data_IF_391104536776
#
_entry.id   IF_391104536776
#
_cell.length_a   1.000
_cell.length_b   1.000
_cell.length_c   1.000
_cell.angle_alpha   90.00
_cell.angle_beta   90.00
_cell.angle_gamma   90.00
#
_symmetry.space_group_name_H-M   'P 1'
#
loop_
_entity.id
_entity.type
_entity.pdbx_description
1 polymer ?
#
# COMPACT_ATOMS: atom_id res chain seq x y z
N UNK A 1 16.11 6.76 1.13
CA UNK A 1 14.50 7.71 1.30
C UNK A 1 14.00 8.64 0.59
N UNK A 2 15.04 9.07 -0.86
CA UNK A 2 14.49 9.82 -1.46
C UNK A 2 15.26 9.20 -3.10
N UNK A 3 14.63 9.72 -4.26
CA UNK A 3 15.15 9.08 -5.66
C UNK A 3 16.92 9.82 -5.90
N UNK A 4 17.02 10.66 -5.15
CA UNK A 4 18.55 11.84 -5.36
C UNK A 4 19.49 11.49 -4.43
N UNK A 5 18.87 9.55 -3.72
CA UNK A 5 20.53 9.34 -2.69
C UNK A 5 20.56 8.08 -4.19
N UNK A 6 20.16 7.64 -5.33
CA UNK A 6 20.56 7.09 -6.30
C UNK A 6 21.17 7.20 -7.39
N UNK A 7 22.48 7.58 -6.61
CA UNK A 7 23.73 8.10 -7.42
C UNK A 7 24.09 7.13 -8.94
N UNK A 8 25.23 7.30 -9.68
CA UNK A 8 25.73 6.03 -10.02
C UNK A 8 26.43 6.01 -9.45
N UNK A 9 27.39 6.11 -8.12
CA UNK A 9 28.15 5.17 -7.68
C UNK A 9 27.23 4.13 -6.57
N UNK A 10 26.18 5.10 -6.14
CA UNK A 10 25.13 3.63 -5.67
C UNK A 10 24.67 2.76 -6.65
N UNK A 11 24.37 3.30 -7.65
CA UNK A 11 24.18 2.16 -8.96
C UNK A 11 24.82 1.18 -8.94
N UNK A 12 26.10 1.53 -9.37
CA UNK A 12 27.53 0.84 -9.65
C UNK A 12 27.95 -0.57 -8.34
N UNK A 13 27.38 0.43 -7.08
CA UNK A 13 27.81 -0.91 -5.58
C UNK A 13 26.68 -1.83 -5.83
N UNK A 14 25.35 -1.30 -6.15
CA UNK A 14 24.17 -2.34 -6.00
C UNK A 14 24.49 -3.21 -7.11
N UNK A 15 24.67 -2.90 -8.40
CA UNK A 15 25.32 -3.87 -9.52
C UNK A 15 26.38 -4.84 -9.31
N UNK A 16 26.98 -4.62 -8.72
CA UNK A 16 28.45 -5.63 -7.83
C UNK A 16 27.67 -6.69 -7.46
N UNK A 17 27.09 -6.15 -6.25
CA UNK A 17 26.36 -6.98 -4.77
C UNK A 17 25.40 -8.04 -5.95
N UNK A 18 24.67 -7.26 -6.63
CA UNK A 18 23.75 -8.41 -7.56
C UNK A 18 24.32 -9.02 -8.53
N UNK A 19 25.45 -9.09 -9.06
CA UNK A 19 26.45 -9.67 -9.83
C UNK A 19 26.76 -10.92 -9.03
N UNK A 20 27.13 -10.86 -7.67
CA UNK A 20 27.81 -11.43 -6.41
C UNK A 20 26.63 -12.62 -6.43
N UNK A 21 25.30 -12.48 -6.74
CA UNK A 21 24.45 -13.12 -6.53
C UNK A 21 23.75 -12.53 -4.84
N UNK A 22 23.83 -11.72 -4.12
CA UNK A 22 23.62 -11.36 -3.09
C UNK A 22 22.25 -10.35 -3.17
N UNK A 23 21.27 -10.86 -2.77
CA UNK A 23 19.65 -10.27 -2.76
C UNK A 23 19.69 -9.01 -2.48
N UNK A 24 19.48 -8.45 -2.39
CA UNK A 24 19.58 -6.58 -2.44
C UNK A 24 17.67 -6.00 -1.84
N UNK A 25 17.41 -5.78 -0.55
CA UNK A 25 15.96 -5.18 -0.21
C UNK A 25 16.42 -3.74 0.57
N UNK A 26 15.26 -2.54 -0.40
CA UNK A 26 16.11 -1.56 0.79
C UNK A 26 14.56 -1.15 2.43
N UNK A 27 14.82 -0.66 2.92
CA UNK A 27 14.12 0.04 3.78
C UNK A 27 14.17 1.39 3.81
N UNK A 28 12.66 1.87 3.56
CA UNK A 28 12.37 3.65 3.68
C UNK A 28 11.86 3.74 4.90
N UNK A 29 11.99 4.97 5.34
CA UNK A 29 10.84 5.45 6.36
C UNK A 29 10.42 6.67 5.41
N UNK A 30 9.01 6.96 6.02
CA UNK A 30 8.00 8.19 5.69
C UNK A 30 8.39 9.19 6.17
N UNK A 31 8.53 10.02 5.29
CA UNK A 31 9.44 11.62 5.84
C UNK A 31 8.24 12.80 5.44
N UNK A 32 7.66 13.49 6.08
CA UNK A 32 7.36 14.80 5.93
C UNK A 32 7.90 15.40 5.47
N UNK A 33 7.62 15.68 4.37
CA UNK A 33 8.07 16.63 3.06
C UNK A 33 9.41 16.69 2.30
N UNK A 34 10.16 15.12 2.57
CA UNK A 34 10.93 14.67 1.55
C UNK A 34 10.32 13.70 0.70
N UNK A 35 9.44 12.44 1.14
CA UNK A 35 9.09 11.18 1.00
C UNK A 35 7.86 10.73 0.52
N UNK A 36 6.53 12.15 1.26
CA UNK A 36 5.35 11.68 1.56
C UNK A 36 4.26 11.89 0.34
N UNK A 37 4.63 12.04 -0.98
CA UNK A 37 4.51 11.89 -2.46
C UNK A 37 4.34 10.80 -2.96
N UNK A 38 2.82 10.51 -3.27
CA UNK A 38 2.88 8.95 -4.22
C UNK A 38 3.96 9.56 -5.15
N UNK A 39 4.29 10.17 -6.18
CA UNK A 39 5.25 10.53 -7.52
C UNK A 39 6.30 9.99 -6.55
N UNK A 40 7.20 10.89 -6.28
CA UNK A 40 8.16 10.70 -5.10
C UNK A 40 8.81 9.35 -5.10
N UNK A 41 7.49 9.01 -4.00
CA UNK A 41 7.98 7.37 -3.87
C UNK A 41 7.79 6.70 -5.32
N UNK A 42 6.85 6.43 -5.82
CA UNK A 42 6.57 5.70 -7.14
C UNK A 42 8.13 6.13 -7.81
N UNK A 43 8.50 6.79 -7.67
CA UNK A 43 10.04 7.38 -8.50
C UNK A 43 11.38 6.50 -7.77
N UNK A 44 11.39 6.73 -6.25
CA UNK A 44 11.94 5.57 -5.63
C UNK A 44 11.79 3.85 -5.79
N UNK A 45 11.15 3.57 -6.06
CA UNK A 45 10.43 2.05 -5.76
C UNK A 45 10.96 1.77 -7.29
N UNK A 46 10.70 2.43 -8.31
CA UNK A 46 10.98 2.14 -9.56
C UNK A 46 12.60 2.02 -10.25
N UNK A 47 13.15 3.10 -9.37
CA UNK A 47 14.44 3.31 -9.69
C UNK A 47 15.65 2.00 -8.84
N UNK A 48 14.27 1.97 -7.64
CA UNK A 48 15.20 0.81 -6.61
C UNK A 48 15.57 -0.49 -7.73
N UNK A 49 14.06 -0.81 -8.21
CA UNK A 49 14.12 -2.25 -8.89
C UNK A 49 14.98 -1.98 -10.22
N UNK A 50 14.63 -1.05 -10.89
CA UNK A 50 16.20 -0.88 -12.14
C UNK A 50 17.67 -1.54 -11.63
N UNK A 51 18.09 -1.32 -10.38
CA UNK A 51 18.90 -1.03 -9.69
C UNK A 51 19.01 -2.82 -9.20
N UNK A 52 17.77 -3.82 -9.39
CA UNK A 52 18.05 -4.97 -8.53
C UNK A 52 17.74 -5.17 -6.79
N UNK A 53 17.06 -3.75 -6.81
CA UNK A 53 17.11 -3.53 -5.43
C UNK A 53 15.40 -3.82 -4.74
N UNK A 54 14.82 -5.08 -4.22
CA UNK A 54 14.10 -5.23 -3.89
C UNK A 54 13.14 -3.89 -3.22
N UNK A 55 11.87 -3.02 -3.17
CA UNK A 55 11.23 -2.40 -2.20
C UNK A 55 10.77 -3.35 -1.17
N UNK A 56 11.12 -3.14 0.19
CA UNK A 56 10.77 -4.27 0.53
C UNK A 56 10.43 -3.69 1.80
N UNK A 57 10.41 -2.28 2.51
CA UNK A 57 9.65 -1.80 3.80
C UNK A 57 9.81 -0.33 3.42
N UNK A 58 8.62 0.39 3.76
CA UNK A 58 8.51 1.78 4.03
C UNK A 58 7.77 1.73 5.99
N UNK A 59 9.08 2.22 6.58
CA UNK A 59 8.54 2.35 7.70
C UNK A 59 7.69 3.63 8.27
N UNK A 60 6.56 3.71 9.03
CA UNK A 60 5.93 5.14 9.73
C UNK A 60 7.35 5.21 10.43
N UNK A 61 7.31 6.70 10.63
CA UNK A 61 8.32 7.42 11.38
C UNK A 61 8.21 7.17 12.57
N UNK A 62 9.25 6.14 13.52
CA UNK A 62 9.04 6.20 14.94
C UNK A 62 8.62 7.65 15.87
N UNK A 63 8.15 7.35 17.01
CA UNK A 63 7.85 8.59 17.98
C UNK A 63 9.44 8.86 18.84
N UNK A 64 10.41 8.96 18.02
CA UNK A 64 11.64 9.73 18.63
C UNK A 64 11.98 11.06 19.22
N UNK A 65 12.11 11.27 19.94
CA UNK A 65 12.48 12.98 20.36
C UNK A 65 12.70 13.73 19.14
N UNK A 66 12.32 15.27 19.56
CA UNK A 66 13.10 16.11 18.00
C UNK A 66 12.84 15.48 16.73
N UNK A 67 11.88 14.49 16.58
CA UNK A 67 11.95 14.51 15.03
C UNK A 67 10.33 14.23 14.50
N UNK A 68 9.48 14.70 15.43
CA UNK A 68 7.87 15.07 15.28
C UNK A 68 7.42 15.68 14.25
N UNK A 69 8.83 16.97 13.39
CA UNK A 69 8.49 17.33 12.14
C UNK A 69 8.46 16.91 11.33
N UNK A 70 9.17 15.55 11.16
CA UNK A 70 9.61 14.78 9.82
C UNK A 70 8.02 13.43 10.15
N UNK A 71 7.27 13.22 10.84
CA UNK A 71 5.96 12.53 10.87
C UNK A 71 5.17 12.62 10.43
N UNK A 72 4.64 11.79 9.54
CA UNK A 72 3.70 11.71 8.80
C UNK A 72 2.15 11.10 9.63
N UNK A 73 1.16 11.28 8.98
CA UNK A 73 -0.26 10.44 9.63
C UNK A 73 -0.09 9.46 8.87
N UNK A 74 -0.68 8.11 9.20
CA UNK A 74 -0.76 6.68 9.07
C UNK A 74 -1.49 6.86 7.92
N UNK A 75 -3.08 7.39 7.75
CA UNK A 75 -3.16 7.21 6.26
C UNK A 75 -2.61 7.71 5.42
N UNK A 76 -1.62 8.68 5.55
CA UNK A 76 -0.78 9.24 4.41
C UNK A 76 0.11 8.07 3.62
N UNK A 77 0.37 6.88 4.42
CA UNK A 77 1.32 6.32 4.12
C UNK A 77 0.14 4.90 3.51
N UNK A 78 -0.87 4.98 4.03
CA UNK A 78 -1.87 3.65 3.51
C UNK A 78 -2.23 4.69 1.78
N UNK A 79 -2.41 5.79 1.75
CA UNK A 79 -2.67 6.58 0.54
C UNK A 79 -1.67 6.35 -0.58
N UNK A 80 -0.43 6.22 -0.49
CA UNK A 80 0.81 6.34 -1.25
C UNK A 80 0.67 4.50 -1.19
N UNK A 81 0.62 3.72 -0.64
CA UNK A 81 0.59 2.21 -0.77
C UNK A 81 -0.87 1.99 -1.66
N UNK A 82 -1.69 2.69 -1.63
CA UNK A 82 -2.87 2.71 -2.76
C UNK A 82 -2.63 3.11 -3.91
N UNK A 83 -2.21 4.10 -4.13
CA UNK A 83 -1.72 4.47 -5.64
C UNK A 83 -0.44 3.54 -6.00
N UNK A 84 0.44 3.25 -5.63
CA UNK A 84 1.57 2.47 -6.03
C UNK A 84 0.87 0.91 -6.24
N UNK A 85 -0.15 0.61 -5.23
CA UNK A 85 -0.25 -1.06 -5.86
C UNK A 85 -1.59 -0.92 -7.05
N UNK A 86 -2.02 0.25 -7.77
CA UNK A 86 -2.92 0.28 -9.11
C UNK A 86 -2.18 0.77 -10.30
N UNK A 87 -0.82 1.18 -10.04
CA UNK A 87 -0.18 2.10 -10.80
C UNK A 87 1.50 1.95 -11.17
N UNK A 88 1.81 0.66 -10.67
CA UNK A 88 2.92 0.15 -10.23
C UNK A 88 3.21 -1.51 -10.36
N UNK A 89 4.13 -2.12 -11.03
CA UNK A 89 4.51 -3.43 -11.06
C UNK A 89 4.04 -3.79 -9.54
N UNK A 90 3.87 -4.82 -9.04
CA UNK A 90 4.01 -5.82 -7.54
C UNK A 90 5.10 -5.88 -7.18
N UNK A 91 5.93 -5.83 -7.76
CA UNK A 91 7.55 -6.04 -7.00
C UNK A 91 7.89 -4.00 -6.97
N UNK A 92 7.20 -3.53 -7.38
CA UNK A 92 7.74 -2.03 -7.14
C UNK A 92 6.53 -1.76 -5.60
N UNK A 93 5.82 -2.37 -5.34
CA UNK A 93 5.36 -2.60 -3.71
C UNK A 93 5.57 -2.84 -2.46
N UNK A 94 6.30 -1.95 -2.04
CA UNK A 94 6.87 -2.51 -0.45
C UNK A 94 5.50 -2.48 0.35
N UNK A 95 6.19 -3.45 2.00
CA UNK A 95 4.71 -3.59 2.84
C UNK A 95 5.19 -2.33 3.44
N UNK A 96 3.99 -1.51 3.75
CA UNK A 96 4.36 -0.35 4.79
C UNK A 96 3.82 -0.70 6.16
N UNK A 97 4.37 -0.19 7.56
CA UNK A 97 5.25 -0.81 8.71
C UNK A 97 4.46 0.22 9.48
N UNK A 98 4.37 -0.25 10.85
CA UNK A 98 4.87 0.38 11.96
C UNK A 98 5.75 -0.81 13.01
N UNK A 99 6.42 -0.03 13.88
CA UNK A 99 7.37 -0.39 14.59
C UNK A 99 6.25 -0.53 16.32
N UNK A 100 5.14 -1.42 16.24
CA UNK A 100 4.44 -1.11 17.48
C UNK A 100 5.26 -0.89 18.77
N UNK A 101 4.69 0.40 19.64
CA UNK A 101 5.12 0.94 20.68
C UNK A 101 4.91 -0.15 22.00
N UNK A 102 6.14 -0.08 23.09
CA UNK A 102 5.79 -1.04 24.14
C UNK A 102 6.33 -2.82 23.86
N UNK A 103 7.20 -2.82 22.66
CA UNK A 103 7.53 -4.47 22.25
C UNK A 103 6.99 -4.85 21.62
N UNK A 104 5.75 -4.19 20.84
CA UNK A 104 4.24 -5.26 19.88
C UNK A 104 4.62 -5.42 18.66
N UNK A 105 6.22 -5.10 18.51
CA UNK A 105 7.10 -6.12 17.04
C UNK A 105 6.56 -5.27 16.03
N UNK A 106 6.41 -5.18 14.47
CA UNK A 106 6.43 -5.08 13.41
C UNK A 106 5.26 -5.41 12.88
N UNK A 107 4.09 -4.23 12.78
CA UNK A 107 2.84 -4.52 12.11
C UNK A 107 2.66 -3.62 11.03
N UNK A 108 2.27 -4.64 10.04
CA UNK A 108 1.97 -4.61 8.76
C UNK A 108 0.66 -4.09 8.22
N UNK A 109 0.82 -3.02 7.63
CA UNK A 109 -0.59 -1.88 7.46
C UNK A 109 -0.90 -2.20 6.10
N UNK A 110 -1.81 -2.27 5.87
CA UNK A 110 -2.98 -2.38 4.42
C UNK A 110 -3.75 -1.80 4.34
N UNK A 111 -4.03 -0.80 2.73
CA UNK A 111 -5.68 -0.33 2.53
C UNK A 111 -6.66 -1.20 2.63
N UNK A 112 -7.44 -1.40 3.57
CA UNK A 112 -8.35 -2.29 3.82
C UNK A 112 -9.31 -2.47 2.18
N UNK A 113 -9.03 -3.18 1.73
CA UNK A 113 -9.82 -3.98 0.62
C UNK A 113 -10.95 -4.89 0.70
N UNK A 114 -11.25 -5.29 1.47
CA UNK A 114 -12.39 -6.51 1.70
C UNK A 114 -13.44 -5.66 3.00
N UNK A 115 -14.28 -4.90 1.95
CA UNK A 115 -15.60 -4.37 2.93
C UNK A 115 -16.30 -5.14 3.33
N UNK A 116 -16.95 -6.54 2.94
CA UNK A 116 -17.59 -7.42 3.92
C UNK A 116 -16.96 -9.09 3.07
N UNK A 117 -17.54 -9.80 3.96
CA UNK A 117 -17.36 -11.32 4.19
C UNK A 117 -18.06 -12.18 4.55
N UNK A 118 -18.84 -13.23 3.78
CA UNK A 118 -19.42 -14.18 4.39
C UNK A 118 -19.48 -15.75 3.38
N UNK A 119 -20.62 -16.75 4.11
CA UNK A 119 -19.95 -17.90 3.65
C UNK A 119 -20.15 -18.39 1.78
N UNK A 120 -21.09 -16.96 1.20
CA UNK A 120 -21.20 -17.44 -0.26
C UNK A 120 -20.36 -16.26 -0.30
N UNK A 121 -20.31 -15.20 -0.40
CA UNK A 121 -19.16 -13.90 -1.28
C UNK A 121 -18.69 -13.41 -0.35
N UNK A 122 -17.48 -12.52 -0.78
CA UNK A 122 -16.39 -11.57 -0.78
C UNK A 122 -16.66 -10.39 -1.26
N UNK A 123 -17.23 -9.11 -0.83
CA UNK A 123 -17.20 -7.83 -1.41
C UNK A 123 -15.96 -7.43 -1.29
N UNK A 124 -14.92 -6.63 -2.26
CA UNK A 124 -13.70 -6.47 -2.28
C UNK A 124 -13.78 -4.95 -3.22
N UNK A 125 -13.27 -3.63 -2.48
CA UNK A 125 -12.76 -2.62 -3.25
C UNK A 125 -11.53 -2.96 -4.65
N UNK A 126 -11.42 -2.31 -5.23
CA UNK A 126 -9.88 -1.72 -5.98
C UNK A 126 -9.24 -0.68 -5.53
N UNK A 127 -8.02 -0.43 -6.32
CA UNK A 127 -7.53 0.80 -5.82
C UNK A 127 -8.85 1.89 -6.46
N UNK A 128 -8.92 1.71 -7.09
CA UNK A 128 -10.21 3.19 -7.70
C UNK A 128 -11.12 3.30 -6.62
N UNK A 129 -11.47 2.56 -5.76
CA UNK A 129 -12.86 2.40 -4.92
C UNK A 129 -13.65 1.59 -5.83
N UNK A 130 -13.36 1.22 -6.70
CA UNK A 130 -14.47 0.20 -7.29
C UNK A 130 -15.22 -1.10 -6.31
N UNK A 131 -16.18 -1.07 -6.37
CA UNK A 131 -16.92 -2.75 -5.60
C UNK A 131 -16.92 -3.82 -6.59
N UNK A 132 -16.74 -4.86 -5.72
CA UNK A 132 -16.66 -6.56 -6.41
C UNK A 132 -16.77 -6.98 -6.07
N UNK A 133 -17.61 -8.27 -6.48
CA UNK A 133 -18.39 -9.37 -5.45
C UNK A 133 -17.57 -10.99 -5.98
N UNK A 134 -16.88 -11.35 -5.13
CA UNK A 134 -15.85 -12.66 -5.72
C UNK A 134 -16.58 -13.82 -4.65
N UNK A 135 -17.86 -14.47 -5.59
CA UNK A 135 -18.48 -15.60 -5.25
C UNK A 135 -17.40 -16.84 -4.82
N UNK A 136 -17.79 -17.55 -3.08
CA UNK A 136 -16.98 -18.26 -2.77
C UNK A 136 -17.26 -19.79 -3.16
N UNK A 137 -16.45 -20.92 -3.21
CA UNK A 137 -16.43 -22.37 -3.46
C UNK A 137 -17.68 -22.79 -2.90
N UNK A 138 -18.31 -22.37 -2.01
CA UNK A 138 -19.54 -23.27 -1.86
C UNK A 138 -20.57 -22.38 -1.50
N UNK A 139 -21.02 -21.37 -1.93
CA UNK A 139 -21.82 -20.60 -2.65
C UNK A 139 -22.66 -21.13 -3.58
N UNK A 140 -23.75 -21.80 -3.35
CA UNK A 140 -24.56 -22.37 -4.50
C UNK A 140 -24.82 -21.66 -5.40
N UNK A 141 -24.44 -21.75 -6.56
CA UNK A 141 -24.62 -21.29 -7.69
C UNK A 141 -26.27 -21.26 -7.82
N UNK A 142 -26.85 -20.49 -7.76
CA UNK A 142 -28.36 -20.25 -8.02
C UNK A 142 -28.41 -20.02 -9.51
N UNK A 143 -29.25 -20.87 -10.10
CA UNK A 143 -29.57 -20.60 -11.28
C UNK A 143 -31.25 -19.92 -11.53
N UNK A 144 -30.98 -18.68 -11.39
CA UNK A 144 -31.81 -17.88 -12.03
C UNK A 144 -31.85 -16.92 -13.00
N UNK A 145 -32.48 -17.63 -14.42
CA UNK A 145 -32.72 -17.13 -15.59
C UNK A 145 -34.22 -16.28 -14.83
N UNK A 146 -33.85 -15.00 -14.94
CA UNK A 146 -34.84 -13.87 -14.49
C UNK A 146 -34.56 -12.21 -15.14
N UNK A 147 -35.06 -12.61 -16.16
CA UNK A 147 -34.91 -11.08 -16.94
C UNK A 147 -36.28 -10.26 -16.26
N UNK A 148 -35.40 -9.18 -15.23
CA UNK A 148 -36.28 -7.77 -14.78
C UNK A 148 -35.35 -6.76 -15.05
N UNK A 149 -35.29 -5.91 -15.56
CA UNK A 149 -35.33 -4.02 -15.77
C UNK A 149 -35.81 -4.00 -13.75
N UNK A 150 -35.12 -3.20 -13.31
CA UNK A 150 -35.32 -2.75 -12.18
C UNK A 150 -34.44 -1.44 -12.06
N UNK A 151 -34.91 -0.01 -12.39
CA UNK A 151 -34.89 1.05 -11.92
C UNK A 151 -33.96 1.54 -10.74
N UNK A 152 -32.62 1.85 -10.67
CA UNK A 152 -31.88 2.14 -9.72
C UNK A 152 -32.75 3.85 -9.13
N UNK A 153 -32.50 3.57 -8.01
CA UNK A 153 -33.00 4.69 -7.14
C UNK A 153 -31.50 4.35 -5.44
N UNK A 154 -30.27 5.46 -5.82
CA UNK A 154 -29.47 5.10 -4.84
C UNK A 154 -29.53 6.44 -3.82
N UNK A 155 -29.88 6.44 -2.85
CA UNK A 155 -30.46 7.94 -2.11
C UNK A 155 -28.99 7.84 -1.42
N UNK A 156 -28.19 8.82 -1.66
CA UNK A 156 -26.96 9.37 -0.50
C UNK A 156 -27.37 9.68 0.37
N UNK A 157 -26.81 8.32 1.38
CA UNK A 157 -27.15 8.60 3.48
C UNK A 157 -25.40 8.89 3.43
N UNK A 158 -25.88 10.72 3.77
CA UNK A 158 -24.41 11.24 5.14
C UNK A 158 -24.31 10.31 5.88
N UNK A 159 -22.57 9.69 6.22
CA UNK A 159 -21.60 9.40 6.79
C UNK A 159 -21.12 10.70 7.24
N UNK A 160 -21.74 11.42 8.60
CA UNK A 160 -20.86 12.04 9.34
C UNK A 160 -21.94 11.94 11.00
N UNK A 161 -21.07 11.42 11.78
CA UNK A 161 -20.56 11.83 13.28
C UNK A 161 -20.22 10.62 14.12
N UNK A 162 -18.72 10.16 14.24
CA UNK A 162 -18.38 9.75 15.68
C UNK A 162 -18.51 10.33 16.70
N UNK A 163 -18.80 9.84 17.77
CA UNK A 163 -18.79 11.19 19.15
C UNK A 163 -17.32 11.20 19.74
N UNK A 164 -16.87 12.15 20.24
CA UNK A 164 -15.44 12.17 21.47
C UNK A 164 -15.39 10.88 22.91
#
# INVERSE_FOLDING_TARGET
NHPAEITPEVEKACAMLADAGIPLGSQTVLLKGINDNSEVMKELMLKLLKNRVKPYYIYQADMTEGTDHFRTSVQKGLDIIKDLMGHTSGMAVPYFVIDAPGGGGKVRLLPNSVIEHNEHEVVITNYEGKVFRYQQPNGKNGSSNGNSKSKSNLQKQDMCQLPA
#
